data_IF_358997139343
#
_entry.id   IF_358997139343
#
_cell.length_a   1.000
_cell.length_b   1.000
_cell.length_c   1.000
_cell.angle_alpha   90.00
_cell.angle_beta   90.00
_cell.angle_gamma   90.00
#
_symmetry.space_group_name_H-M   'P 1'
#
loop_
_entity.id
_entity.type
_entity.pdbx_description
1 polymer ?
#
# COMPACT_ATOMS: atom_id res chain seq x y z
N UNK A 1 -37.38 33.89 20.90
CA UNK A 1 -36.27 34.10 19.63
C UNK A 1 -35.06 33.19 19.42
N UNK A 2 -35.34 32.10 19.14
CA UNK A 2 -34.58 30.97 18.87
C UNK A 2 -33.46 31.41 18.14
N UNK A 3 -32.34 31.40 18.43
CA UNK A 3 -30.93 31.95 17.30
C UNK A 3 -30.40 30.71 17.26
N UNK A 4 -30.54 30.18 15.82
CA UNK A 4 -29.75 29.04 15.67
C UNK A 4 -28.62 29.42 14.87
N UNK A 5 -27.50 28.60 16.51
CA UNK A 5 -25.98 28.64 15.76
C UNK A 5 -25.93 27.09 14.41
N UNK A 6 -25.75 28.02 12.68
CA UNK A 6 -25.30 27.31 11.81
C UNK A 6 -23.65 26.84 11.97
N UNK A 7 -23.55 25.46 12.69
CA UNK A 7 -22.54 24.96 12.29
C UNK A 7 -22.20 25.22 11.39
N UNK A 8 -21.51 25.35 10.31
CA UNK A 8 -20.68 25.51 8.94
C UNK A 8 -19.60 24.23 9.02
N UNK A 9 -20.09 23.08 8.67
CA UNK A 9 -19.63 21.77 7.86
C UNK A 9 -18.28 22.41 6.66
N UNK A 10 -17.38 22.49 7.69
CA UNK A 10 -15.80 23.09 6.24
C UNK A 10 -16.15 21.17 5.69
N UNK A 11 -16.70 21.29 4.30
CA UNK A 11 -16.45 19.75 3.48
C UNK A 11 -14.62 19.73 3.58
N UNK A 12 -14.56 18.66 4.00
CA UNK A 12 -13.26 17.96 3.84
C UNK A 12 -13.30 17.68 2.66
N UNK A 13 -12.45 17.87 1.48
CA UNK A 13 -13.00 17.27 -0.02
C UNK A 13 -13.09 16.08 0.26
N UNK A 14 -13.99 15.18 0.37
CA UNK A 14 -14.68 13.34 -0.34
C UNK A 14 -14.26 13.64 -1.58
N UNK A 15 -13.10 12.86 -2.32
CA UNK A 15 -13.14 12.90 -3.50
C UNK A 15 -14.76 12.63 -4.08
N UNK A 16 -15.08 14.17 -5.01
CA UNK A 16 -16.24 13.46 -5.64
C UNK A 16 -16.00 12.38 -6.45
N UNK A 17 -17.50 11.87 -7.17
CA UNK A 17 -17.84 10.38 -7.79
C UNK A 17 -16.96 10.39 -9.07
N UNK A 18 -16.56 12.08 -9.56
CA UNK A 18 -15.92 12.03 -10.57
C UNK A 18 -14.06 11.34 -10.85
N UNK A 19 -13.69 11.53 -9.23
CA UNK A 19 -12.24 11.35 -8.84
C UNK A 19 -11.89 10.09 -8.59
N UNK A 20 -13.21 9.28 -8.35
CA UNK A 20 -13.04 7.72 -8.01
C UNK A 20 -12.13 6.65 -8.88
N UNK A 21 -11.28 6.93 -9.97
CA UNK A 21 -10.74 6.24 -11.12
C UNK A 21 -11.47 5.27 -11.43
N UNK A 22 -12.74 4.78 -11.31
CA UNK A 22 -13.51 3.36 -11.38
C UNK A 22 -13.30 3.27 -12.96
N UNK A 23 -12.16 2.49 -13.31
CA UNK A 23 -11.95 1.62 -14.28
C UNK A 23 -14.13 1.37 -15.18
N UNK A 24 -14.19 0.80 -16.13
CA UNK A 24 -15.67 1.11 -16.45
C UNK A 24 -15.52 -0.84 -15.85
N UNK A 25 -16.64 -1.13 -15.15
CA UNK A 25 -17.18 -2.17 -14.68
C UNK A 25 -17.02 -3.47 -15.74
N UNK A 26 -16.11 -4.15 -15.87
CA UNK A 26 -15.40 -5.20 -16.63
C UNK A 26 -16.35 -6.94 -15.95
N UNK A 27 -17.00 -6.66 -14.63
CA UNK A 27 -17.55 -7.43 -13.54
C UNK A 27 -16.22 -8.19 -13.07
N UNK A 28 -14.77 -7.87 -13.09
CA UNK A 28 -13.55 -8.61 -12.23
C UNK A 28 -12.78 -7.46 -11.01
N UNK A 29 -13.18 -6.28 -11.45
CA UNK A 29 -13.05 -5.08 -9.60
C UNK A 29 -14.61 -4.93 -9.34
N UNK A 30 -14.64 -5.18 -8.13
CA UNK A 30 -15.46 -4.33 -7.09
C UNK A 30 -15.02 -3.47 -6.96
N UNK A 31 -13.90 -2.39 -7.02
CA UNK A 31 -13.50 -1.23 -6.39
C UNK A 31 -13.41 -1.63 -5.18
N UNK A 32 -13.10 -0.53 -4.35
CA UNK A 32 -13.78 0.04 -3.03
C UNK A 32 -15.29 0.32 -2.34
N UNK A 33 -15.73 -0.77 -2.66
CA UNK A 33 -17.57 -0.63 -2.67
C UNK A 33 -17.87 -2.56 -2.55
N UNK A 34 -19.47 -2.71 -2.73
CA UNK A 34 -19.87 -3.99 -2.83
C UNK A 34 -20.36 -4.23 -1.88
N UNK A 35 -20.87 -5.45 -1.76
CA UNK A 35 -21.41 -6.30 -0.33
C UNK A 35 -20.00 -6.36 0.41
N UNK A 36 -20.47 -6.57 1.67
CA UNK A 36 -19.48 -7.07 2.95
C UNK A 36 -18.90 -7.70 2.61
N UNK A 37 -17.58 -7.45 2.35
CA UNK A 37 -16.93 -8.68 2.51
C UNK A 37 -16.12 -8.63 3.91
N UNK A 38 -15.94 -10.36 4.18
CA UNK A 38 -15.17 -10.72 5.58
C UNK A 38 -14.03 -9.94 5.94
N UNK A 39 -13.72 -10.04 6.89
CA UNK A 39 -12.35 -9.53 7.20
C UNK A 39 -10.98 -10.24 6.88
N UNK A 40 -10.24 -10.15 5.76
CA UNK A 40 -9.02 -11.53 5.17
C UNK A 40 -8.36 -11.47 6.31
N UNK A 41 -7.71 -12.30 6.41
CA UNK A 41 -6.39 -13.29 6.80
C UNK A 41 -5.54 -12.26 7.37
N UNK A 42 -5.13 -12.32 8.46
CA UNK A 42 -3.78 -10.97 9.13
C UNK A 42 -4.34 -9.73 9.64
N UNK A 43 -5.96 -9.40 9.35
CA UNK A 43 -6.72 -7.87 9.70
C UNK A 43 -6.26 -8.40 11.52
N UNK A 44 -5.59 -6.69 11.81
CA UNK A 44 -5.75 -6.61 13.22
C UNK A 44 -7.09 -5.53 13.93
N UNK A 45 -7.21 -5.42 14.83
CA UNK A 45 -8.46 -4.28 15.02
C UNK A 45 -7.65 -3.90 16.66
N UNK A 46 -7.64 -2.74 16.84
CA UNK A 46 -6.76 -2.16 17.59
C UNK A 46 -7.86 -0.93 18.14
N UNK A 47 -7.85 -0.27 19.78
CA UNK A 47 -8.62 1.02 20.01
C UNK A 47 -7.17 1.63 20.03
N UNK A 48 -7.81 2.80 19.23
CA UNK A 48 -6.71 4.00 18.97
C UNK A 48 -7.59 5.28 19.85
N UNK A 49 -6.70 5.77 21.29
CA UNK A 49 -6.94 7.01 21.65
C UNK A 49 -6.35 8.23 21.18
N UNK A 50 -7.63 9.26 20.97
CA UNK A 50 -6.23 10.20 20.48
C UNK A 50 -5.77 11.13 20.85
N UNK A 51 -4.75 11.96 20.90
CA UNK A 51 -4.12 12.59 21.24
C UNK A 51 -4.41 13.30 22.83
N UNK A 52 -5.36 13.77 22.59
CA UNK A 52 -5.87 14.51 24.07
C UNK A 52 -6.52 13.30 25.38
N UNK A 53 -6.47 12.46 24.88
CA UNK A 53 -7.20 11.05 25.59
C UNK A 53 -6.40 9.96 25.70
N UNK A 54 -4.78 10.05 25.89
CA UNK A 54 -4.23 9.32 26.13
C UNK A 54 -3.34 8.38 24.78
N UNK A 55 -3.60 8.93 24.04
CA UNK A 55 -2.86 8.78 22.30
C UNK A 55 -2.19 7.35 22.58
N UNK A 56 -3.38 6.95 21.45
CA UNK A 56 -2.51 5.52 20.99
C UNK A 56 -1.62 5.43 19.96
N UNK A 57 -0.12 5.29 19.64
CA UNK A 57 0.54 4.72 18.86
C UNK A 57 0.30 3.47 17.81
N UNK A 58 -0.23 3.81 16.50
CA UNK A 58 0.14 2.29 15.96
C UNK A 58 1.13 2.11 15.16
N UNK A 59 1.96 1.12 14.90
CA UNK A 59 2.89 0.94 14.11
C UNK A 59 2.35 -0.22 13.05
N UNK A 60 3.08 0.06 11.90
CA UNK A 60 2.50 -0.82 10.68
C UNK A 60 3.79 -1.48 10.09
N UNK A 61 3.56 -2.49 10.01
CA UNK A 61 5.16 -2.42 9.41
C UNK A 61 5.45 -2.46 8.19
N UNK A 62 6.41 -2.75 7.89
CA UNK A 62 6.92 -2.12 6.87
C UNK A 62 6.36 -0.72 6.16
N UNK A 63 5.02 -0.24 6.56
CA UNK A 63 4.65 1.08 6.13
C UNK A 63 4.95 2.09 7.02
N UNK A 64 4.99 2.03 8.37
CA UNK A 64 4.93 3.06 9.49
C UNK A 64 4.81 2.99 10.58
N UNK A 65 4.12 4.00 10.82
CA UNK A 65 3.36 4.40 12.01
C UNK A 65 2.16 5.49 12.22
N UNK A 66 1.05 5.74 12.92
CA UNK A 66 0.11 6.94 13.10
C UNK A 66 -0.33 7.10 14.31
N UNK A 67 -0.81 8.19 14.62
CA UNK A 67 -2.28 8.30 15.75
C UNK A 67 -2.90 9.22 15.59
N UNK A 68 -4.29 9.17 16.38
CA UNK A 68 -5.15 10.48 16.12
C UNK A 68 -4.90 11.55 16.88
N UNK A 69 -4.77 12.76 16.23
CA UNK A 69 -4.30 13.96 16.53
C UNK A 69 -5.49 14.65 17.50
N UNK A 70 -5.51 15.59 18.35
CA UNK A 70 -6.64 16.13 18.90
C UNK A 70 -7.53 16.52 18.04
N UNK A 71 -7.47 16.68 17.13
CA UNK A 71 -8.50 17.05 16.11
C UNK A 71 -9.37 16.04 15.25
N UNK A 72 -8.95 14.41 15.92
CA UNK A 72 -9.53 13.61 15.63
C UNK A 72 -8.89 13.05 13.98
N UNK A 73 -8.18 13.47 13.50
CA UNK A 73 -7.30 12.91 12.67
C UNK A 73 -6.42 12.13 12.54
N UNK A 74 -6.32 11.14 11.56
CA UNK A 74 -5.20 10.23 11.54
C UNK A 74 -3.75 11.32 10.39
N UNK A 75 -2.70 11.20 11.75
CA UNK A 75 -1.67 12.06 11.62
C UNK A 75 -0.34 10.72 11.27
N UNK A 76 0.70 11.68 10.51
CA UNK A 76 2.01 10.28 10.85
C UNK A 76 2.80 10.23 11.97
N UNK A 77 3.11 8.99 12.39
CA UNK A 77 4.02 9.21 13.88
C UNK A 77 5.48 8.51 13.61
N UNK A 78 6.11 10.10 13.90
CA UNK A 78 7.71 10.19 13.32
C UNK A 78 8.35 9.62 14.50
N UNK A 79 9.36 8.65 14.49
CA UNK A 79 10.17 7.90 15.39
C UNK A 79 11.64 8.42 15.18
N UNK A 80 12.18 9.43 16.12
CA UNK A 80 13.69 9.34 16.03
C UNK A 80 13.52 10.49 14.39
N UNK A 81 14.96 10.64 13.97
CA UNK A 81 15.13 11.39 13.03
C UNK A 81 14.85 11.16 11.70
N UNK A 82 14.39 9.72 11.41
CA UNK A 82 13.86 9.49 10.23
C UNK A 82 12.48 9.95 10.18
N UNK A 83 12.32 10.85 9.05
CA UNK A 83 10.82 10.89 9.10
C UNK A 83 10.24 10.46 7.22
N UNK A 84 9.56 8.83 7.94
CA UNK A 84 8.92 8.03 7.05
C UNK A 84 7.85 8.71 6.77
N UNK A 85 7.84 9.76 6.22
CA UNK A 85 6.27 10.67 6.11
C UNK A 85 5.27 9.39 5.46
N UNK A 86 4.28 8.96 6.01
CA UNK A 86 3.31 8.19 5.40
C UNK A 86 2.32 9.01 4.65
N UNK A 87 1.48 8.75 3.68
CA UNK A 87 0.16 9.63 3.56
C UNK A 87 -0.88 8.73 3.71
N UNK A 88 -1.76 9.33 3.82
CA UNK A 88 -3.54 8.57 3.85
C UNK A 88 -4.08 9.19 2.88
N UNK A 89 -5.09 8.45 2.43
CA UNK A 89 -6.55 8.43 1.64
C UNK A 89 -7.49 8.09 2.23
N UNK A 90 -8.76 8.99 2.03
CA UNK A 90 -9.37 8.26 2.62
C UNK A 90 -10.45 7.51 1.07
N UNK A 91 -10.84 6.51 1.21
CA UNK A 91 -11.72 5.41 0.13
C UNK A 91 -13.39 6.06 0.69
N UNK A 92 -13.85 7.11 1.38
CA UNK A 92 -14.90 7.08 2.00
C UNK A 92 -15.83 6.07 2.67
N UNK A 93 -16.82 6.03 2.58
CA UNK A 93 -17.72 4.74 3.57
C UNK A 93 -17.66 3.47 3.14
N UNK A 94 -17.38 2.49 3.46
CA UNK A 94 -17.05 1.03 3.43
C UNK A 94 -17.76 0.25 4.24
N UNK A 95 -17.98 -1.27 3.64
CA UNK A 95 -18.69 -2.37 4.68
C UNK A 95 -18.06 -3.14 5.47
N UNK A 96 -16.52 -2.66 5.11
CA UNK A 96 -15.47 -2.99 6.58
C UNK A 96 -14.15 -3.19 6.22
N UNK A 97 -13.15 -4.05 6.25
CA UNK A 97 -12.11 -3.70 5.87
C UNK A 97 -11.62 -4.19 4.25
N UNK A 98 -12.27 -5.80 4.57
CA UNK A 98 -12.24 -6.50 3.24
C UNK A 98 -12.78 -5.34 1.94
N UNK A 99 -13.21 -4.50 2.32
CA UNK A 99 -14.06 -3.35 1.02
C UNK A 99 -12.86 -2.59 0.76
N UNK A 100 -11.49 -2.33 1.36
CA UNK A 100 -10.53 -1.25 0.93
C UNK A 100 -9.42 -2.00 0.09
N UNK A 101 -9.60 -1.90 -1.00
CA UNK A 101 -9.16 -3.29 -2.09
C UNK A 101 -8.46 -2.09 -3.44
N UNK A 102 -8.40 -1.33 -3.70
CA UNK A 102 -7.91 -0.26 -4.77
C UNK A 102 -7.17 0.65 -4.33
N UNK A 103 -5.98 0.98 -4.45
CA UNK A 103 -5.23 2.28 -4.08
C UNK A 103 -5.73 3.38 -5.05
N UNK A 104 -6.08 4.81 -4.12
CA UNK A 104 -6.40 5.75 -4.91
C UNK A 104 -5.21 6.33 -5.67
N UNK A 105 -5.40 6.57 -6.73
CA UNK A 105 -4.24 7.93 -7.40
C UNK A 105 -4.19 8.97 -7.38
N UNK A 106 -4.95 9.35 -6.40
CA UNK A 106 -4.98 11.03 -5.87
C UNK A 106 -5.69 10.93 -4.49
N UNK A 107 -5.75 12.49 -3.85
CA UNK A 107 -5.96 12.60 -2.68
C UNK A 107 -5.39 12.37 -1.24
N UNK A 108 -3.87 11.81 -2.02
CA UNK A 108 -2.62 11.83 -0.78
C UNK A 108 -2.52 12.68 -0.01
N UNK A 109 -2.46 12.82 1.42
CA UNK A 109 -2.60 13.89 2.46
C UNK A 109 -0.96 12.89 3.73
N UNK A 110 -0.53 14.07 4.05
CA UNK A 110 0.10 13.32 5.25
C UNK A 110 -1.36 13.90 6.82
N UNK A 111 -2.56 13.88 6.59
CA UNK A 111 -3.36 14.50 7.36
C UNK A 111 -4.83 14.00 6.54
N UNK A 112 -5.85 13.18 7.50
CA UNK A 112 -7.01 12.61 7.23
C UNK A 112 -8.05 12.58 8.21
N UNK A 113 -9.27 13.43 7.98
CA UNK A 113 -10.14 13.07 9.03
C UNK A 113 -10.67 11.89 9.65
N UNK A 114 -10.74 11.43 10.31
CA UNK A 114 -11.10 10.11 10.94
C UNK A 114 -12.99 10.06 11.35
N UNK A 115 -13.17 9.18 10.21
CA UNK A 115 -14.65 9.39 9.86
C UNK A 115 -15.42 7.56 10.10
N UNK A 116 -16.05 7.59 11.15
CA UNK A 116 -16.96 5.94 11.72
C UNK A 116 -16.78 5.35 10.07
N UNK A 117 -17.17 4.24 10.02
CA UNK A 117 -17.51 3.39 8.90
C UNK A 117 -16.92 3.61 7.75
N UNK A 118 -15.01 4.52 7.51
CA UNK A 118 -14.90 4.86 6.30
C UNK A 118 -13.53 4.06 6.42
N UNK A 119 -13.03 3.45 5.44
CA UNK A 119 -12.15 2.65 4.75
C UNK A 119 -10.46 3.99 4.23
N UNK A 120 -9.06 3.58 4.88
CA UNK A 120 -8.46 4.16 3.64
C UNK A 120 -7.20 3.33 3.37
N UNK A 121 -6.38 4.28 2.80
CA UNK A 121 -4.93 3.78 2.57
C UNK A 121 -4.10 4.28 3.31
N UNK A 122 -3.11 4.26 3.43
CA UNK A 122 -1.93 4.35 3.92
C UNK A 122 -0.52 3.71 3.16
N UNK A 123 0.21 4.61 2.63
CA UNK A 123 1.32 4.57 2.00
C UNK A 123 3.20 5.06 2.28
N UNK A 124 3.99 4.67 2.06
CA UNK A 124 5.22 4.88 2.72
C UNK A 124 5.98 5.14 1.01
N UNK A 125 6.90 6.13 0.82
CA UNK A 125 7.90 6.02 -0.67
C UNK A 125 8.96 5.71 0.30
N UNK A 126 9.28 4.37 -0.30
CA UNK A 126 10.97 3.71 -0.34
C UNK A 126 11.89 4.78 -1.22
N UNK A 127 13.19 4.59 -0.72
CA UNK A 127 13.97 5.59 -1.16
C UNK A 127 14.48 4.82 -2.25
N UNK A 128 13.96 3.72 -2.98
CA UNK A 128 13.93 2.98 -4.42
C UNK A 128 13.06 3.58 -5.25
N UNK A 129 12.10 4.35 -4.75
CA UNK A 129 11.02 5.27 -5.16
C UNK A 129 9.64 4.89 -5.38
N UNK A 130 9.36 3.16 -5.35
CA UNK A 130 8.42 2.49 -5.20
C UNK A 130 7.38 2.78 -3.99
N UNK A 131 6.22 2.44 -3.70
CA UNK A 131 4.64 2.73 -2.52
C UNK A 131 4.77 1.28 -2.18
N UNK A 132 5.23 0.99 -0.58
CA UNK A 132 4.35 0.25 0.23
C UNK A 132 3.02 0.66 0.85
N UNK A 133 1.98 -0.17 0.81
CA UNK A 133 1.01 0.11 1.52
C UNK A 133 0.17 -0.51 2.64
N UNK A 134 -0.67 0.06 3.22
CA UNK A 134 -1.38 -0.40 4.71
C UNK A 134 -2.83 0.14 4.15
N UNK A 135 -4.11 -0.79 4.40
CA UNK A 135 -5.02 -0.21 4.58
C UNK A 135 -5.52 -0.54 5.86
N UNK A 136 -6.95 0.82 6.20
CA UNK A 136 -7.44 0.80 7.39
C UNK A 136 -8.97 0.86 7.02
N UNK A 137 -9.57 0.81 8.15
CA UNK A 137 -10.87 0.77 8.67
C UNK A 137 -11.31 0.98 9.71
N UNK A 138 -12.02 2.10 10.05
CA UNK A 138 -12.46 2.98 11.26
C UNK A 138 -14.05 2.05 11.89
N UNK A 139 -13.91 1.01 12.60
CA UNK A 139 -15.27 0.22 12.47
C UNK A 139 -16.23 1.05 13.63
N UNK A 140 -15.70 1.43 14.81
CA UNK A 140 -16.49 3.00 15.39
C UNK A 140 -15.53 3.52 16.27
N UNK A 141 -16.15 4.51 16.13
CA UNK A 141 -15.82 5.57 17.29
C UNK A 141 -15.73 5.06 18.78
N UNK A 142 -14.77 5.68 20.06
CA UNK A 142 -14.53 5.30 21.11
C UNK A 142 -15.14 6.96 21.78
N UNK A 143 -16.56 6.60 21.95
CA UNK A 143 -17.18 8.12 22.77
C UNK A 143 -16.91 8.17 24.33
N UNK A 144 -16.96 8.99 25.40
CA UNK A 144 -17.45 9.67 26.48
C UNK A 144 -18.71 9.28 26.57
N UNK A 145 -19.12 9.65 27.47
CA UNK A 145 -20.88 9.51 28.23
C UNK A 145 -21.17 10.89 27.96
N UNK A 146 -20.56 12.05 27.36
CA UNK A 146 -21.12 13.14 27.13
C UNK A 146 -20.98 12.85 25.39
N UNK A 147 -21.15 11.58 24.77
CA UNK A 147 -20.92 11.93 23.34
C UNK A 147 -19.84 12.46 22.74
N UNK A 148 -18.41 12.83 23.32
CA UNK A 148 -17.15 13.45 22.60
C UNK A 148 -16.75 12.54 22.60
N UNK A 149 -16.23 12.59 20.88
CA UNK A 149 -15.22 11.37 20.46
C UNK A 149 -13.52 11.02 21.62
N UNK A 150 -13.21 9.95 21.67
CA UNK A 150 -11.96 10.11 22.28
C UNK A 150 -10.72 9.03 21.51
N UNK A 151 -11.43 8.86 20.31
CA UNK A 151 -10.68 7.65 19.56
C UNK A 151 -11.50 6.74 18.67
N UNK A 152 -10.99 6.09 18.17
CA UNK A 152 -11.49 4.91 17.18
C UNK A 152 -11.13 3.52 17.66
N UNK A 153 -11.95 2.59 17.19
CA UNK A 153 -11.35 1.30 16.70
C UNK A 153 -11.46 1.47 15.84
N UNK A 154 -9.78 0.73 15.68
CA UNK A 154 -9.32 0.82 13.64
C UNK A 154 -9.27 -0.70 13.52
N UNK A 155 -9.72 -1.12 12.29
CA UNK A 155 -8.83 -2.26 11.83
C UNK A 155 -8.31 -2.33 10.94
N UNK A 156 -6.66 -2.70 10.98
CA UNK A 156 -6.12 -2.41 9.53
C UNK A 156 -4.74 -3.93 9.29
N UNK A 157 -4.59 -4.14 8.18
CA UNK A 157 -3.44 -5.00 7.56
C UNK A 157 -2.22 -4.08 6.94
N UNK A 158 -1.25 -4.59 7.46
CA UNK A 158 -0.07 -4.25 6.87
C UNK A 158 1.43 -5.00 6.75
N UNK A 159 2.18 -5.51 5.75
CA UNK A 159 1.95 -4.59 4.30
C UNK A 159 -0.01 -5.15 3.66
N UNK A 160 -0.18 -4.51 2.82
CA UNK A 160 -1.35 -5.04 1.89
C UNK A 160 -1.03 -4.28 0.50
N UNK A 161 -1.07 -5.28 -0.54
CA UNK A 161 -0.81 -5.50 -1.63
C UNK A 161 -2.62 -4.62 -2.85
N UNK A 162 -2.28 -3.32 -3.12
CA UNK A 162 -3.31 -2.63 -3.78
C UNK A 162 -3.82 -3.78 -5.30
N UNK A 163 -5.32 -4.03 -5.22
CA UNK A 163 -5.84 -4.72 -6.23
C UNK A 163 -5.41 -4.37 -7.81
N UNK A 164 -4.88 -2.58 -8.02
CA UNK A 164 -4.47 -1.98 -8.84
C UNK A 164 -3.40 -1.70 -9.24
N UNK A 165 -2.27 -2.21 -8.26
CA UNK A 165 -0.69 -2.00 -8.52
C UNK A 165 -0.36 -2.43 -9.90
N UNK A 166 0.25 -1.80 -10.57
CA UNK A 166 0.88 -2.38 -12.21
C UNK A 166 1.83 -3.31 -12.19
N UNK A 167 1.23 -4.33 -12.69
CA UNK A 167 2.24 -5.66 -12.95
C UNK A 167 3.48 -5.39 -13.62
N UNK A 168 4.81 -5.41 -13.11
CA UNK A 168 6.15 -4.94 -13.53
C UNK A 168 6.22 -6.21 -14.22
N UNK A 169 5.60 -7.19 -14.79
CA UNK A 169 6.42 -8.20 -15.73
C UNK A 169 6.26 -7.57 -17.59
N UNK A 170 5.36 -6.41 -17.50
CA UNK A 170 5.19 -5.42 -19.02
C UNK A 170 6.00 -4.91 -19.42
N UNK A 171 7.05 -4.60 -18.75
CA UNK A 171 8.77 -3.83 -19.02
C UNK A 171 9.30 -4.81 -18.54
N UNK A 172 9.26 -6.37 -18.59
CA UNK A 172 10.17 -7.57 -19.09
C UNK A 172 9.47 -7.95 -20.62
N UNK A 173 10.70 -7.46 -21.65
CA UNK A 173 10.55 -7.65 -23.18
C UNK A 173 10.61 -9.11 -23.41
N UNK A 174 11.86 -9.23 -22.46
CA UNK A 174 12.19 -11.30 -22.87
C UNK A 174 11.33 -11.67 -22.15
N UNK A 175 10.77 -13.36 -23.23
CA UNK A 175 9.19 -13.75 -23.13
C UNK A 175 10.10 -15.01 -22.06
N UNK A 176 11.20 -15.34 -21.92
CA UNK A 176 11.76 -16.68 -21.19
C UNK A 176 12.58 -16.13 -19.56
N UNK A 177 12.66 -14.91 -19.85
CA UNK A 177 13.11 -14.02 -18.22
C UNK A 177 11.57 -14.12 -17.59
N UNK A 178 10.77 -13.66 -18.67
CA UNK A 178 9.24 -12.92 -17.88
C UNK A 178 8.53 -14.19 -17.31
N UNK A 179 8.64 -15.23 -17.96
CA UNK A 179 7.82 -16.53 -17.85
C UNK A 179 8.88 -17.14 -16.68
N UNK A 180 9.94 -17.09 -16.19
CA UNK A 180 10.77 -17.29 -15.15
C UNK A 180 10.15 -16.79 -14.03
N UNK A 181 10.36 -15.07 -13.98
CA UNK A 181 9.85 -13.94 -12.84
C UNK A 181 8.62 -14.50 -12.34
N UNK A 182 7.63 -14.71 -13.74
CA UNK A 182 6.24 -14.57 -13.00
C UNK A 182 5.89 -16.37 -12.46
N UNK A 183 6.51 -17.44 -12.65
CA UNK A 183 6.52 -18.35 -12.08
C UNK A 183 7.29 -18.35 -10.92
N UNK A 184 8.30 -18.00 -10.45
CA UNK A 184 8.79 -18.52 -9.40
C UNK A 184 8.59 -16.87 -8.10
N UNK A 185 8.23 -15.74 -8.52
CA UNK A 185 8.42 -14.68 -7.53
C UNK A 185 7.01 -14.19 -7.28
N UNK A 186 5.64 -14.82 -8.34
CA UNK A 186 4.57 -14.38 -7.89
C UNK A 186 4.20 -14.93 -6.77
N UNK A 187 4.24 -14.53 -5.63
CA UNK A 187 4.52 -15.23 -4.38
C UNK A 187 2.87 -15.62 -3.89
N UNK A 188 2.17 -14.24 -4.57
CA UNK A 188 0.49 -14.73 -3.82
C UNK A 188 -0.32 -15.76 -5.31
N UNK A 189 -0.03 -15.58 -5.88
CA UNK A 189 -0.32 -16.53 -7.28
C UNK A 189 -1.62 -15.41 -7.85
N UNK A 190 -1.94 -14.04 -7.80
CA UNK A 190 -2.72 -13.54 -8.66
C UNK A 190 -2.56 -13.70 -9.90
N UNK A 191 -1.62 -13.64 -10.81
CA UNK A 191 -1.11 -13.61 -11.98
C UNK A 191 -0.09 -12.41 -12.78
N UNK A 192 0.33 -11.59 -11.47
CA UNK A 192 0.87 -10.30 -11.69
C UNK A 192 2.52 -10.16 -10.94
N UNK A 193 3.13 -9.65 -11.54
CA UNK A 193 4.41 -9.39 -10.27
C UNK A 193 4.41 -7.99 -9.88
N UNK A 194 4.13 -7.97 -8.97
CA UNK A 194 4.36 -6.18 -8.05
C UNK A 194 5.25 -5.62 -7.24
N UNK A 195 5.70 -4.44 -7.74
CA UNK A 195 7.34 -4.30 -7.35
C UNK A 195 7.24 -4.94 -5.83
N UNK A 196 6.66 -5.20 -4.92
CA UNK A 196 6.98 -5.24 -3.52
C UNK A 196 7.59 -6.72 -2.88
N UNK A 197 7.01 -7.51 -4.31
CA UNK A 197 7.38 -9.12 -4.29
C UNK A 197 8.72 -8.72 -5.03
N UNK A 198 8.82 -8.00 -5.99
CA UNK A 198 10.12 -7.94 -6.59
C UNK A 198 11.26 -7.31 -5.83
N UNK A 199 10.94 -6.68 -4.93
CA UNK A 199 11.97 -6.20 -4.02
C UNK A 199 11.82 -6.99 -2.66
N UNK A 200 11.14 -8.42 -2.67
CA UNK A 200 11.20 -9.08 -1.33
C UNK A 200 12.32 -10.33 -2.34
N UNK A 201 12.35 -9.98 -3.77
CA UNK A 201 13.60 -11.26 -3.99
C UNK A 201 15.01 -10.76 -3.83
N UNK A 202 15.72 -11.66 -3.41
CA UNK A 202 17.70 -11.27 -3.21
C UNK A 202 18.38 -12.40 -3.89
N UNK A 203 17.66 -13.26 -5.06
CA UNK A 203 18.57 -14.07 -5.56
C UNK A 203 17.61 -14.65 -6.91
N UNK A 204 18.43 -14.89 -7.99
CA UNK A 204 17.59 -15.05 -9.07
C UNK A 204 19.19 -16.32 -9.73
N UNK A 205 18.12 -17.59 -10.14
CA UNK A 205 18.65 -18.47 -10.65
C UNK A 205 17.92 -19.09 -11.84
N UNK A 206 18.19 -18.13 -13.03
CA UNK A 206 17.77 -18.36 -14.34
C UNK A 206 18.62 -18.96 -15.32
N UNK A 207 19.66 -19.93 -14.80
CA UNK A 207 20.69 -20.58 -15.36
C UNK A 207 19.65 -21.45 -16.75
N UNK A 208 20.45 -21.74 -17.83
CA UNK A 208 19.56 -22.94 -19.31
C UNK A 208 18.44 -22.50 -19.20
N UNK A 209 18.42 -20.97 -19.49
CA UNK A 209 16.50 -20.88 -20.12
C UNK A 209 16.29 -20.27 -21.59
N UNK A 210 17.30 -20.43 -22.09
CA UNK A 210 17.57 -19.53 -23.41
C UNK A 210 16.97 -18.11 -23.39
N UNK A 211 17.38 -17.22 -22.37
CA UNK A 211 17.29 -15.86 -21.95
C UNK A 211 18.10 -15.41 -23.15
N UNK A 212 17.59 -14.24 -23.62
CA UNK A 212 18.48 -13.40 -24.67
C UNK A 212 18.19 -11.43 -23.96
N UNK A 213 17.83 -11.62 -22.94
CA UNK A 213 18.07 -9.99 -22.19
C UNK A 213 17.22 -10.21 -20.88
N UNK A 214 17.91 -9.59 -19.96
CA UNK A 214 17.74 -9.60 -18.49
C UNK A 214 17.24 -7.91 -18.46
N UNK A 215 16.74 -6.91 -19.65
CA UNK A 215 15.92 -6.06 -19.06
C UNK A 215 14.74 -5.91 -18.62
N UNK A 216 14.41 -4.82 -17.26
CA UNK A 216 14.08 -5.09 -16.21
C UNK A 216 14.89 -5.72 -14.93
N UNK A 217 15.66 -6.46 -15.05
CA UNK A 217 16.36 -6.84 -13.77
C UNK A 217 16.90 -5.87 -12.50
N UNK A 218 16.92 -4.65 -12.97
CA UNK A 218 17.26 -2.96 -12.09
C UNK A 218 15.50 -2.67 -11.66
N UNK A 219 14.45 -3.53 -11.62
CA UNK A 219 13.66 -3.54 -10.77
C UNK A 219 13.54 -4.57 -9.45
N UNK A 220 14.82 -5.55 -9.42
CA UNK A 220 14.93 -5.98 -8.61
C UNK A 220 16.05 -5.43 -7.33
N UNK A 221 15.98 -4.48 -6.90
CA UNK A 221 16.18 -3.37 -6.50
C UNK A 221 17.50 -4.15 -5.01
N UNK A 222 16.55 -5.66 -4.48
CA UNK A 222 17.49 -6.01 -3.46
C UNK A 222 18.24 -7.37 -3.96
N UNK A 223 18.42 -7.36 -4.88
CA UNK A 223 18.88 -8.67 -5.53
C UNK A 223 20.38 -8.37 -5.44
N UNK A 224 20.57 -9.68 -4.23
CA UNK A 224 21.96 -9.85 -4.51
C UNK A 224 22.60 -11.09 -5.24
N UNK A 225 22.41 -11.92 -5.62
CA UNK A 225 22.16 -13.06 -6.52
C UNK A 225 22.07 -13.32 -7.39
N UNK A 226 23.01 -13.42 -8.96
CA UNK A 226 22.23 -13.36 -9.94
C UNK A 226 23.05 -14.90 -10.71
N UNK A 227 22.26 -15.61 -11.18
CA UNK A 227 23.13 -16.95 -11.86
C UNK A 227 21.83 -17.00 -12.94
N UNK A 228 22.94 -16.17 -14.26
CA UNK A 228 22.28 -16.78 -15.68
C UNK A 228 23.45 -16.92 -16.27
N UNK A 229 23.89 -17.77 -15.97
CA UNK A 229 24.84 -18.88 -16.37
C UNK A 229 24.01 -19.66 -17.94
N UNK A 230 24.84 -19.94 -19.08
CA UNK A 230 24.03 -21.28 -20.38
C UNK A 230 22.57 -20.15 -20.76
N UNK A 231 22.85 -19.31 -20.51
CA UNK A 231 21.92 -18.23 -21.44
C UNK A 231 22.69 -17.89 -22.48
N UNK A 232 21.30 -16.75 -23.68
CA UNK A 232 21.98 -15.89 -24.94
C UNK A 232 22.19 -14.68 -24.85
N UNK A 233 22.47 -14.50 -23.71
CA UNK A 233 22.46 -12.89 -23.84
C UNK A 233 23.62 -12.49 -24.37
N UNK A 234 23.47 -11.20 -25.07
CA UNK A 234 24.28 -10.94 -26.10
C UNK A 234 24.49 -9.02 -25.41
N UNK A 235 23.63 -8.84 -24.85
CA UNK A 235 24.10 -7.54 -24.40
C UNK A 235 23.94 -6.98 -22.72
N UNK A 236 25.18 -6.97 -21.84
CA UNK A 236 24.52 -6.53 -20.46
C UNK A 236 24.45 -5.27 -20.57
N UNK A 237 22.84 -4.74 -20.54
CA UNK A 237 22.50 -3.14 -20.06
C UNK A 237 23.57 -2.75 -19.30
N UNK A 238 23.61 -1.37 -19.45
CA UNK A 238 24.64 -1.06 -18.32
C UNK A 238 24.44 -0.73 -16.75
N UNK A 239 24.26 -1.63 -16.32
CA UNK A 239 23.50 -1.81 -15.11
C UNK A 239 24.24 -1.22 -13.83
N UNK A 240 23.33 0.09 -13.68
CA UNK A 240 23.92 1.28 -12.56
C UNK A 240 23.55 0.38 -11.15
N UNK A 241 23.97 -0.59 -10.56
CA UNK A 241 24.19 -1.38 -9.85
C UNK A 241 25.43 -0.67 -8.91
N UNK A 242 25.09 -0.11 -7.61
CA UNK A 242 26.21 0.67 -6.57
C UNK A 242 27.08 -0.55 -6.52
N UNK A 243 28.27 -0.87 -6.71
CA UNK A 243 29.21 -1.44 -6.62
C UNK A 243 29.18 -2.33 -5.09
N UNK A 244 28.77 -2.77 -4.91
CA UNK A 244 29.35 -4.10 -3.74
C UNK A 244 28.51 -5.24 -3.11
N UNK A 245 29.00 -6.39 -3.44
CA UNK A 245 27.62 -7.63 -3.04
C UNK A 245 26.71 -7.86 -4.37
N UNK A 246 27.26 -8.31 -5.61
CA UNK A 246 26.65 -9.39 -6.45
C UNK A 246 27.84 -10.31 -6.97
N UNK A 247 27.48 -11.37 -6.58
CA UNK A 247 28.44 -12.69 -6.80
C UNK A 247 27.90 -13.26 -7.77
N UNK A 248 28.44 -12.92 -9.26
CA UNK A 248 27.57 -12.91 -10.60
C UNK A 248 28.82 -14.23 -10.98
N UNK A 249 27.61 -15.28 -10.85
CA UNK A 249 28.06 -16.96 -11.03
C UNK A 249 27.72 -17.22 -12.50
N UNK A 250 29.26 -16.78 -13.40
CA UNK A 250 28.75 -16.39 -15.28
C UNK A 250 29.07 -18.35 -15.79
#
# INVERSE_FOLDING_TARGET
MMMALVVLLIGGNACTEEDKGLVPDDGTSLGNGGDAVPDPEGTILVSVRNANNGKTVVGLFETGGFYIDGGDNFVPYHYGYYADDIDFCSVGAVNGLGNVREAPSKGWASTVAVQEGHGYFVRYKTNNGYYVYARLYVEKYILSAANTILGAYVKYQSPYEPENIEDILVDIPDAQFRAYLAAEFDTNSDGILTPQEAVSVTAIWCSSRQISSLQGIELFTNLTILDCSFNEITEFAPIAFQANDIELLE
#
